data_IF_615167261267
#
_entry.id   IF_615167261267
#
_cell.length_a   1.000
_cell.length_b   1.000
_cell.length_c   1.000
_cell.angle_alpha   90.00
_cell.angle_beta   90.00
_cell.angle_gamma   90.00
#
_symmetry.space_group_name_H-M   'P 1'
#
loop_
_entity.id
_entity.type
_entity.pdbx_description
1 polymer ?
#
# COMPACT_ATOMS: atom_id res chain seq x y z
N UNK A 1 -2.17 -17.70 -12.01
CA UNK A 1 -3.50 -17.39 -13.18
C UNK A 1 -4.17 -17.33 -14.35
N UNK A 2 -3.15 -17.46 -14.89
CA UNK A 2 -3.55 -17.62 -16.81
C UNK A 2 -4.54 -18.32 -17.19
N UNK A 3 -4.08 -19.92 -16.29
CA UNK A 3 -5.53 -20.90 -16.67
C UNK A 3 -6.25 -21.08 -16.11
N UNK A 4 -6.34 -20.12 -14.68
CA UNK A 4 -7.67 -19.81 -14.04
C UNK A 4 -9.04 -18.77 -15.00
N UNK A 5 -8.12 -17.80 -15.77
CA UNK A 5 -8.52 -16.90 -16.50
C UNK A 5 -9.36 -17.51 -17.51
N UNK A 6 -8.12 -18.25 -18.26
CA UNK A 6 -8.49 -19.24 -19.56
C UNK A 6 -9.70 -19.92 -19.32
N UNK A 7 -9.93 -20.63 -18.45
CA UNK A 7 -10.79 -21.43 -17.50
C UNK A 7 -12.20 -21.01 -17.17
N UNK A 8 -12.23 -19.55 -17.50
CA UNK A 8 -13.62 -19.00 -17.13
C UNK A 8 -14.24 -18.65 -15.52
N UNK A 9 -12.60 -18.73 -14.59
CA UNK A 9 -13.41 -18.67 -13.33
C UNK A 9 -13.65 -17.07 -13.11
N UNK A 10 -13.13 -16.41 -13.67
CA UNK A 10 -13.23 -14.98 -13.33
C UNK A 10 -14.63 -14.57 -14.16
N UNK A 11 -15.50 -15.27 -14.61
CA UNK A 11 -16.31 -14.45 -15.65
C UNK A 11 -17.52 -14.13 -14.52
N UNK A 12 -18.38 -13.29 -14.93
CA UNK A 12 -19.77 -12.66 -14.30
C UNK A 12 -20.64 -13.60 -13.02
N UNK A 13 -20.47 -14.86 -14.24
CA UNK A 13 -21.55 -15.82 -13.53
C UNK A 13 -20.97 -17.12 -12.42
N UNK A 14 -18.84 -16.62 -12.02
CA UNK A 14 -18.37 -17.73 -11.73
C UNK A 14 -17.77 -17.05 -10.50
N UNK A 15 -17.61 -15.28 -11.26
CA UNK A 15 -16.25 -14.84 -10.19
C UNK A 15 -16.51 -14.63 -8.58
N UNK A 16 -17.86 -14.82 -8.20
CA UNK A 16 -18.29 -15.00 -6.72
C UNK A 16 -17.74 -16.39 -5.97
N UNK A 17 -18.42 -17.58 -6.81
CA UNK A 17 -17.57 -18.58 -6.33
C UNK A 17 -15.91 -18.65 -6.43
N UNK A 18 -15.16 -18.15 -7.13
CA UNK A 18 -14.23 -18.45 -7.15
C UNK A 18 -13.22 -17.65 -6.28
N UNK A 19 -13.81 -16.18 -5.90
CA UNK A 19 -13.39 -15.06 -5.20
C UNK A 19 -13.86 -16.10 -3.55
N UNK A 20 -14.77 -16.84 -3.57
CA UNK A 20 -14.72 -17.70 -2.06
C UNK A 20 -13.50 -18.66 -1.60
N UNK A 21 -13.74 -19.64 -3.01
CA UNK A 21 -12.56 -20.42 -3.08
C UNK A 21 -11.07 -20.20 -2.86
N UNK A 22 -10.83 -18.75 -3.31
CA UNK A 22 -9.55 -17.82 -3.17
C UNK A 22 -9.30 -17.32 -1.71
N UNK A 23 -10.46 -16.88 -1.16
CA UNK A 23 -10.14 -16.03 0.01
C UNK A 23 -10.21 -17.11 0.92
N UNK A 24 -10.64 -18.44 0.74
CA UNK A 24 -10.47 -19.75 2.31
C UNK A 24 -9.10 -19.82 1.72
N UNK A 25 -8.40 -20.20 0.52
CA UNK A 25 -6.90 -20.61 -0.02
C UNK A 25 -5.87 -20.10 0.56
N UNK A 26 -6.14 -18.64 0.20
CA UNK A 26 -4.70 -17.57 0.31
C UNK A 26 -5.13 -16.39 1.76
N UNK A 27 -6.27 -16.95 2.91
CA UNK A 27 -5.96 -16.58 4.03
C UNK A 27 -5.03 -16.60 4.65
N UNK A 28 -4.45 -15.28 4.81
CA UNK A 28 -3.24 -15.92 6.07
C UNK A 28 -3.88 -16.02 7.60
N UNK A 29 -2.55 -17.06 7.87
CA UNK A 29 -2.87 -17.50 9.63
C UNK A 29 -2.19 -16.14 10.46
N UNK A 30 -2.80 -16.42 11.46
CA UNK A 30 -2.01 -15.94 12.82
C UNK A 30 -1.01 -15.90 12.74
N UNK A 31 -0.22 -14.41 12.88
CA UNK A 31 1.74 -14.34 12.39
C UNK A 31 2.17 -15.25 11.73
N UNK A 32 1.44 -15.57 10.47
CA UNK A 32 1.96 -15.40 8.78
C UNK A 32 2.89 -14.85 8.73
N UNK A 33 4.33 -14.91 8.45
CA UNK A 33 4.80 -14.07 7.79
C UNK A 33 4.72 -13.67 6.42
N UNK A 34 4.39 -12.12 6.31
CA UNK A 34 4.65 -11.91 4.89
C UNK A 34 5.68 -10.12 4.88
N UNK A 35 5.17 -10.48 3.69
CA UNK A 35 6.44 -9.07 3.08
C UNK A 35 5.73 -8.04 1.92
N UNK A 36 6.34 -6.70 1.76
CA UNK A 36 5.69 -5.99 1.01
C UNK A 36 7.36 -5.28 0.29
N UNK A 37 7.44 -5.40 -1.09
CA UNK A 37 8.14 -4.64 -1.54
C UNK A 37 7.87 -3.36 -3.08
N UNK A 38 8.07 -2.61 -2.95
CA UNK A 38 8.05 -1.64 -3.75
C UNK A 38 9.04 -0.86 -4.43
N UNK A 39 9.56 -0.49 -6.00
CA UNK A 39 9.80 -0.20 -6.55
C UNK A 39 9.65 0.34 -7.41
N UNK A 40 10.28 2.03 -7.03
CA UNK A 40 9.93 2.89 -7.95
C UNK A 40 10.94 3.79 -9.27
N UNK A 41 11.00 3.20 -9.84
CA UNK A 41 12.08 3.65 -10.94
C UNK A 41 11.53 5.52 -11.78
N UNK A 42 12.14 6.17 -11.45
CA UNK A 42 11.74 7.36 -12.27
C UNK A 42 13.37 7.61 -13.22
N UNK A 43 12.99 7.70 -14.86
CA UNK A 43 13.96 8.11 -15.80
C UNK A 43 13.96 9.17 -16.42
N UNK A 44 14.76 10.04 -16.03
CA UNK A 44 14.90 11.62 -17.15
C UNK A 44 16.09 11.43 -17.69
N UNK A 45 16.03 12.04 -18.91
CA UNK A 45 17.24 12.16 -20.09
C UNK A 45 18.72 11.34 -19.80
N UNK A 46 19.22 12.00 -18.92
CA UNK A 46 20.77 11.68 -18.10
C UNK A 46 21.10 11.40 -17.07
N UNK A 47 19.46 11.01 -16.31
CA UNK A 47 19.13 10.81 -14.74
C UNK A 47 18.16 9.53 -14.32
N UNK A 48 18.45 8.79 -13.61
CA UNK A 48 17.84 7.66 -12.70
C UNK A 48 17.67 7.49 -11.73
N UNK A 49 16.29 7.99 -11.01
CA UNK A 49 15.78 7.94 -9.64
C UNK A 49 15.31 6.80 -9.05
N UNK A 50 15.87 5.89 -8.20
CA UNK A 50 15.04 4.68 -7.90
C UNK A 50 14.81 5.05 -6.39
N UNK A 51 13.52 4.55 -5.99
CA UNK A 51 12.74 4.54 -4.49
C UNK A 51 12.72 2.89 -4.67
N UNK A 52 13.42 2.39 -3.56
CA UNK A 52 12.93 0.72 -3.06
C UNK A 52 12.36 0.85 -1.56
N UNK A 53 11.13 0.27 -1.16
CA UNK A 53 10.34 0.27 -0.05
C UNK A 53 10.74 -1.40 0.04
N UNK A 54 11.09 -1.81 1.09
CA UNK A 54 11.26 -3.11 2.06
C UNK A 54 10.91 -3.30 2.87
N UNK A 55 9.69 -3.64 3.16
CA UNK A 55 8.93 -4.20 4.55
C UNK A 55 8.63 -5.98 5.08
N UNK A 56 8.14 -6.27 6.30
CA UNK A 56 8.42 -7.28 6.63
C UNK A 56 7.32 -7.27 7.82
N UNK A 57 6.43 -8.48 8.07
CA UNK A 57 5.91 -8.69 9.18
C UNK A 57 6.49 -8.50 10.53
N UNK A 58 6.21 -7.55 11.71
CA UNK A 58 6.61 -7.13 12.85
C UNK A 58 6.34 -8.13 13.66
N UNK A 59 7.24 -9.03 13.78
CA UNK A 59 7.04 -10.23 15.33
C UNK A 59 6.72 -9.54 16.43
N UNK A 60 7.09 -8.17 16.94
CA UNK A 60 7.25 -7.92 17.86
C UNK A 60 5.44 -7.22 18.13
N UNK A 61 5.53 -6.78 17.25
CA UNK A 61 3.97 -5.69 17.25
C UNK A 61 2.85 -6.19 17.12
N UNK A 62 3.00 -7.58 15.94
CA UNK A 62 2.13 -8.41 14.99
C UNK A 62 1.75 -7.68 14.02
N UNK A 63 2.42 -6.44 13.14
CA UNK A 63 1.53 -5.59 12.49
C UNK A 63 2.04 -6.05 11.42
N UNK A 64 1.02 -6.42 10.59
CA UNK A 64 1.52 -7.24 9.36
C UNK A 64 2.10 -6.29 8.05
N UNK A 65 2.91 -5.95 7.08
CA UNK A 65 3.58 -5.62 6.66
C UNK A 65 2.84 -4.49 5.70
N UNK A 66 1.76 -5.27 4.78
CA UNK A 66 0.75 -4.63 4.20
C UNK A 66 -0.37 -3.68 4.93
N UNK A 67 -0.12 -3.73 6.24
CA UNK A 67 -0.81 -2.41 7.30
C UNK A 67 0.02 -1.57 7.69
N UNK A 68 1.42 -1.82 7.69
CA UNK A 68 2.01 -0.60 8.07
C UNK A 68 2.61 0.02 7.08
N UNK A 69 2.45 -0.28 5.81
CA UNK A 69 2.69 0.63 4.33
C UNK A 69 1.36 0.99 3.95
N UNK A 70 0.20 0.18 3.95
CA UNK A 70 -1.11 0.90 3.59
C UNK A 70 -1.73 1.38 5.09
N UNK A 71 -2.63 1.04 5.81
CA UNK A 71 -3.06 1.31 6.69
C UNK A 71 -2.12 2.58 8.00
N UNK A 72 -0.71 2.50 7.87
CA UNK A 72 -0.73 3.54 8.44
C UNK A 72 -0.09 4.65 8.04
N UNK A 73 0.04 4.55 6.53
CA UNK A 73 0.16 5.96 5.15
C UNK A 73 -1.65 6.38 5.45
N UNK A 74 -2.80 5.41 4.93
CA UNK A 74 -3.93 6.43 5.45
C UNK A 74 -4.14 7.22 6.97
N UNK A 75 -3.67 6.78 7.91
CA UNK A 75 -3.31 7.12 9.09
C UNK A 75 -2.99 8.39 9.35
N UNK A 76 -1.32 8.41 8.98
CA UNK A 76 -0.42 9.33 8.76
C UNK A 76 -1.14 10.77 7.87
N UNK A 77 -2.43 10.33 6.35
CA UNK A 77 -2.77 11.27 5.80
C UNK A 77 -3.89 11.58 6.53
N UNK A 78 -4.74 11.27 7.58
CA UNK A 78 -5.59 11.25 8.57
C UNK A 78 -5.27 13.04 9.61
N UNK A 79 -3.75 12.44 9.74
CA UNK A 79 -3.14 13.19 10.84
C UNK A 79 -2.59 14.23 10.03
N UNK A 80 -2.14 14.32 8.73
CA UNK A 80 -1.74 15.66 8.29
C UNK A 80 -2.99 16.51 7.47
N UNK A 81 -3.81 16.04 7.42
CA UNK A 81 -4.84 17.04 7.82
C UNK A 81 -5.89 17.52 8.77
N UNK A 82 -5.97 16.79 9.53
CA UNK A 82 -5.92 17.09 11.14
C UNK A 82 -4.78 18.19 11.08
N UNK A 83 -3.80 18.04 11.05
CA UNK A 83 -2.48 19.25 11.64
C UNK A 83 -2.85 20.68 10.27
N UNK A 84 -3.51 20.51 9.28
CA UNK A 84 -3.50 21.61 8.06
C UNK A 84 -2.12 21.55 7.82
N UNK A 85 -1.77 20.67 6.98
CA UNK A 85 -0.64 20.84 6.77
C UNK A 85 -1.15 20.75 5.07
N UNK A 86 -1.90 19.90 4.95
CA UNK A 86 -2.67 19.76 3.40
C UNK A 86 -4.18 20.54 3.82
N UNK A 87 -4.75 21.31 3.26
CA UNK A 87 -5.76 22.38 3.56
C UNK A 87 -6.75 22.55 2.57
N UNK A 88 -6.34 22.20 1.11
CA UNK A 88 -7.44 22.41 0.11
C UNK A 88 -8.68 21.46 0.09
N UNK A 89 -9.78 21.98 -0.68
CA UNK A 89 -11.04 21.31 -0.32
C UNK A 89 -11.34 20.78 -1.74
N UNK A 90 -11.83 20.02 -1.77
CA UNK A 90 -12.20 18.89 -2.75
C UNK A 90 -11.92 17.52 -2.74
N UNK A 91 -11.74 17.01 -3.77
CA UNK A 91 -11.25 15.29 -3.94
C UNK A 91 -10.04 15.81 -5.20
N UNK A 92 -8.75 15.03 -4.19
CA UNK A 92 -7.31 14.72 -4.48
C UNK A 92 -6.84 13.80 -4.75
N UNK A 93 -6.23 13.33 -6.19
CA UNK A 93 -5.87 12.06 -6.08
C UNK A 93 -4.13 12.52 -5.33
N UNK A 94 -3.52 10.91 -4.65
CA UNK A 94 -2.78 11.17 -3.66
C UNK A 94 -1.65 11.39 -4.29
N UNK A 95 -1.24 11.71 -5.35
CA UNK A 95 0.19 12.03 -6.28
C UNK A 95 0.08 14.07 -6.22
N UNK A 96 -1.37 14.23 -6.22
CA UNK A 96 -1.54 16.02 -6.26
C UNK A 96 -1.12 16.31 -4.69
N UNK A 97 -1.37 15.36 -3.75
CA UNK A 97 -0.99 15.99 -2.25
C UNK A 97 0.67 15.75 -2.23
N UNK A 98 1.51 14.79 -2.73
CA UNK A 98 2.44 14.27 -2.81
C UNK A 98 3.56 14.99 -3.62
N UNK A 99 2.43 15.87 -4.74
CA UNK A 99 3.38 17.33 -5.27
C UNK A 99 4.33 18.06 -4.34
N UNK A 100 3.10 18.42 -3.02
CA UNK A 100 3.79 19.47 -1.79
C UNK A 100 4.74 18.35 -0.89
N UNK A 101 5.91 19.61 -0.95
CA UNK A 101 7.17 18.69 -0.14
C UNK A 101 6.70 18.59 1.17
N UNK A 102 6.02 19.36 2.11
CA UNK A 102 5.84 19.62 3.36
C UNK A 102 5.33 18.02 3.75
N UNK A 103 3.70 17.83 2.87
CA UNK A 103 2.68 16.60 2.74
C UNK A 103 3.61 15.15 2.60
N UNK A 104 4.67 15.48 1.96
CA UNK A 104 5.51 13.96 1.44
C UNK A 104 6.38 13.82 2.49
N UNK A 105 6.91 14.54 3.24
CA UNK A 105 8.11 15.01 3.91
C UNK A 105 6.95 14.56 5.58
N UNK A 106 6.21 14.69 5.57
CA UNK A 106 5.50 14.74 6.86
C UNK A 106 5.00 12.84 7.02
N UNK A 107 4.49 12.47 6.15
CA UNK A 107 4.18 11.37 5.77
C UNK A 107 5.44 10.13 5.70
N UNK A 108 6.54 10.54 5.01
CA UNK A 108 8.10 9.65 5.55
C UNK A 108 8.08 9.87 6.74
N UNK A 109 8.02 10.95 7.66
CA UNK A 109 8.38 11.22 8.70
C UNK A 109 7.87 10.07 9.57
N UNK A 110 6.50 10.03 9.44
CA UNK A 110 5.51 9.54 10.12
C UNK A 110 5.49 7.66 10.08
N UNK A 111 6.29 7.88 8.48
CA UNK A 111 6.57 5.99 8.57
C UNK A 111 7.72 5.21 8.62
N UNK A 112 8.69 6.44 8.93
CA UNK A 112 9.93 6.01 9.75
C UNK A 112 10.42 6.08 11.00
N UNK A 113 9.07 6.38 11.96
CA UNK A 113 9.22 6.69 13.41
C UNK A 113 8.53 5.19 13.38
N UNK A 114 9.54 4.11 14.21
CA UNK A 114 9.16 2.86 14.59
C UNK A 114 7.51 2.75 15.26
N UNK A 115 6.84 2.69 15.43
CA UNK A 115 5.39 2.16 15.90
C UNK A 115 5.44 0.77 16.25
#
# INVERSE_FOLDING_TARGET
MANYRNAGKFDKERIRKTSDELFRAWRLEKNEPELTIMKIIIKIEKSKIEYNLYDEFDVKTGFTSMSRTTGFTATATVNMVALNLFNECGVFPPELVGKKLNCTEYLIDYLFKKH
#
